data_IF_900566098505
#
_entry.id   IF_900566098505
#
_cell.length_a   1.000
_cell.length_b   1.000
_cell.length_c   1.000
_cell.angle_alpha   90.00
_cell.angle_beta   90.00
_cell.angle_gamma   90.00
#
_symmetry.space_group_name_H-M   'P 1'
#
loop_
_entity.id
_entity.type
_entity.pdbx_description
1 polymer ?
#
# COMPACT_ATOMS: atom_id res chain seq x y z
N UNK A 1 -19.09 -16.45 3.43
CA UNK A 1 -19.23 -15.05 3.17
C UNK A 1 -18.49 -14.61 1.69
N UNK A 2 -19.27 -15.00 0.32
CA UNK A 2 -18.41 -14.09 -1.16
C UNK A 2 -18.64 -13.01 -1.17
N UNK A 3 -17.28 -12.07 -0.86
CA UNK A 3 -17.15 -10.91 -1.31
C UNK A 3 -17.02 -10.78 -3.04
N UNK A 4 -18.23 -10.67 -2.96
CA UNK A 4 -18.44 -10.29 -4.82
C UNK A 4 -17.67 -8.62 -5.09
N UNK A 5 -16.85 -8.70 -5.50
CA UNK A 5 -16.36 -7.59 -5.70
C UNK A 5 -16.98 -7.34 -7.44
N UNK A 6 -18.01 -5.99 -7.48
CA UNK A 6 -18.00 -5.86 -8.81
C UNK A 6 -17.31 -5.02 -9.71
N UNK A 7 -16.46 -5.87 -10.39
CA UNK A 7 -15.04 -5.61 -10.98
C UNK A 7 -15.35 -5.35 -12.54
N UNK A 8 -16.14 -5.71 -12.87
CA UNK A 8 -17.19 -5.83 -14.31
C UNK A 8 -16.72 -4.76 -15.18
N UNK A 9 -16.42 -3.06 -14.56
CA UNK A 9 -15.90 -1.82 -15.54
C UNK A 9 -15.38 -1.32 -14.82
N UNK A 10 -14.23 -1.51 -14.27
CA UNK A 10 -13.63 -0.40 -12.86
C UNK A 10 -12.42 0.46 -13.75
N UNK A 11 -11.70 -0.06 -14.64
CA UNK A 11 -10.84 0.57 -15.14
C UNK A 11 -10.97 1.83 -16.04
N UNK A 12 -12.42 1.06 -16.95
CA UNK A 12 -12.61 2.85 -17.98
C UNK A 12 -13.23 3.06 -16.98
N UNK A 13 -14.02 3.03 -16.15
CA UNK A 13 -14.87 3.36 -15.61
C UNK A 13 -14.93 4.17 -14.49
N UNK A 14 -13.30 4.56 -13.98
CA UNK A 14 -12.80 5.48 -13.40
C UNK A 14 -12.25 6.44 -13.34
N UNK A 15 -12.38 6.84 -14.74
CA UNK A 15 -12.58 8.35 -15.13
C UNK A 15 -13.53 9.26 -14.61
N UNK A 16 -14.45 8.75 -14.55
CA UNK A 16 -16.17 8.90 -14.50
C UNK A 16 -16.80 8.72 -13.01
N UNK A 17 -15.64 7.79 -12.19
CA UNK A 17 -16.40 7.46 -10.68
C UNK A 17 -16.20 8.88 -10.08
N UNK A 18 -17.43 8.56 -9.55
CA UNK A 18 -18.03 9.54 -7.95
C UNK A 18 -17.33 10.20 -7.17
N UNK A 19 -16.79 10.79 -6.79
CA UNK A 19 -16.15 11.09 -5.13
C UNK A 19 -16.67 9.97 -3.97
N UNK A 20 -17.92 10.11 -4.00
CA UNK A 20 -18.85 9.58 -2.93
C UNK A 20 -18.20 7.96 -2.89
N UNK A 21 -18.47 7.46 -4.36
CA UNK A 21 -18.08 5.97 -4.57
C UNK A 21 -16.73 5.85 -4.47
N UNK A 22 -15.72 6.40 -4.40
CA UNK A 22 -14.27 6.33 -4.50
C UNK A 22 -14.40 6.34 -2.45
N UNK A 23 -14.91 7.17 -1.83
CA UNK A 23 -14.82 7.44 -0.59
C UNK A 23 -15.49 5.90 0.30
N UNK A 24 -16.89 5.52 -0.14
CA UNK A 24 -17.71 4.48 -0.08
C UNK A 24 -16.55 3.13 -0.21
N UNK A 25 -15.63 3.23 -0.96
CA UNK A 25 -15.13 2.16 -1.66
C UNK A 25 -14.21 1.15 -0.38
N UNK A 26 -14.27 0.00 -0.44
CA UNK A 26 -12.92 -0.58 0.55
C UNK A 26 -11.92 -0.51 0.33
N UNK A 27 -11.27 -0.11 -0.90
CA UNK A 27 -9.85 -0.25 -0.92
C UNK A 27 -9.44 1.00 -0.25
N UNK A 28 -10.33 2.49 -0.25
CA UNK A 28 -10.26 3.45 1.06
C UNK A 28 -10.34 3.18 2.02
N UNK A 29 -11.37 2.48 2.63
CA UNK A 29 -11.39 1.72 4.15
C UNK A 29 -10.40 1.62 4.54
N UNK A 30 -9.66 0.15 3.62
CA UNK A 30 -8.52 -0.70 4.40
C UNK A 30 -7.43 0.37 3.96
N UNK A 31 -7.06 1.81 3.24
CA UNK A 31 -5.95 2.66 3.48
C UNK A 31 -6.21 3.73 4.63
N UNK A 32 -7.37 4.07 4.74
CA UNK A 32 -7.69 4.86 6.13
C UNK A 32 -7.38 3.99 7.42
N UNK A 33 -7.42 2.65 7.46
CA UNK A 33 -7.16 1.62 8.25
C UNK A 33 -5.65 1.89 8.68
N UNK A 34 -4.39 1.76 7.40
CA UNK A 34 -3.72 1.69 7.29
C UNK A 34 -2.93 3.21 7.68
N UNK A 35 -3.24 4.35 7.07
CA UNK A 35 -3.08 5.78 7.73
C UNK A 35 -3.15 6.41 9.13
N UNK A 36 -4.47 5.43 9.89
CA UNK A 36 -4.49 6.06 11.13
C UNK A 36 -3.86 5.45 11.75
N UNK A 37 -3.45 3.75 11.70
CA UNK A 37 -3.00 2.71 12.46
C UNK A 37 -1.34 3.13 12.99
N UNK A 38 -0.91 4.20 11.43
CA UNK A 38 0.71 4.35 11.73
C UNK A 38 0.74 5.97 11.97
N UNK A 39 -0.10 6.62 11.95
CA UNK A 39 -0.20 7.99 12.78
C UNK A 39 -0.34 7.96 14.05
N UNK A 40 -1.08 6.72 14.47
CA UNK A 40 -1.35 7.03 16.14
C UNK A 40 -0.71 6.89 16.46
N UNK A 41 0.57 5.39 16.06
CA UNK A 41 1.92 5.44 16.47
C UNK A 41 2.75 5.97 16.48
N UNK A 42 2.89 6.94 14.96
CA UNK A 42 3.90 7.67 15.33
C UNK A 42 3.96 8.81 16.94
N UNK A 43 2.24 9.71 16.23
CA UNK A 43 2.38 10.76 17.65
C UNK A 43 2.34 10.38 18.90
N UNK A 44 1.68 8.88 19.35
CA UNK A 44 1.55 8.41 20.54
C UNK A 44 3.35 8.42 20.83
N UNK A 45 3.96 7.84 20.09
CA UNK A 45 5.71 7.87 20.56
C UNK A 45 6.21 9.19 20.91
N UNK A 46 5.88 9.95 19.72
CA UNK A 46 6.26 11.87 19.98
C UNK A 46 5.85 12.86 21.46
N UNK A 47 4.59 11.72 21.52
CA UNK A 47 3.89 12.66 22.64
C UNK A 47 5.01 11.71 24.05
N UNK A 48 4.86 11.04 23.76
CA UNK A 48 5.84 10.26 25.02
C UNK A 48 7.38 10.39 25.40
N UNK A 49 7.80 10.68 24.25
CA UNK A 49 9.42 10.24 24.08
C UNK A 49 10.33 11.07 25.46
N UNK A 50 9.92 12.69 25.12
CA UNK A 50 10.65 13.18 26.24
C UNK A 50 10.19 12.25 28.01
N UNK A 51 8.89 12.00 28.28
CA UNK A 51 9.03 11.75 29.69
C UNK A 51 9.68 9.72 29.68
N UNK A 52 9.35 9.15 28.77
CA UNK A 52 9.86 8.01 28.78
C UNK A 52 11.59 8.30 28.81
N UNK A 53 12.13 9.03 28.10
CA UNK A 53 13.88 8.87 28.31
C UNK A 53 14.37 9.71 29.91
N UNK A 54 13.49 10.29 30.28
CA UNK A 54 13.37 11.18 31.62
C UNK A 54 13.50 9.30 32.61
N UNK A 55 12.44 8.69 32.23
CA UNK A 55 12.00 7.89 33.13
C UNK A 55 13.47 6.76 33.06
N UNK A 56 13.81 5.93 31.50
CA UNK A 56 15.07 5.17 31.23
C UNK A 56 16.53 6.03 31.75
N UNK A 57 16.55 7.39 31.99
CA UNK A 57 17.78 7.88 32.29
C UNK A 57 17.60 8.31 33.44
N UNK A 58 16.96 7.77 34.86
CA UNK A 58 16.49 7.93 36.53
C UNK A 58 16.52 9.27 36.55
N UNK A 59 15.98 9.97 35.41
CA UNK A 59 15.77 11.78 35.81
C UNK A 59 17.13 12.40 35.40
N UNK A 60 17.76 11.90 35.15
CA UNK A 60 19.64 12.75 34.34
C UNK A 60 19.40 13.51 33.30
N UNK A 61 19.45 15.14 33.30
CA UNK A 61 19.02 15.91 32.80
C UNK A 61 19.94 16.00 31.64
N UNK A 62 21.43 15.32 32.03
CA UNK A 62 22.27 15.41 31.04
C UNK A 62 21.94 14.28 30.18
N UNK A 63 22.16 13.20 30.71
CA UNK A 63 21.34 11.86 29.55
C UNK A 63 20.09 12.25 28.43
N UNK A 64 19.01 12.68 29.16
CA UNK A 64 17.77 13.21 28.14
C UNK A 64 18.18 13.97 27.22
N UNK A 65 18.72 14.96 28.22
CA UNK A 65 19.60 15.96 26.82
C UNK A 65 20.23 15.67 25.73
N UNK A 66 20.73 14.68 26.02
CA UNK A 66 21.72 14.04 25.11
C UNK A 66 20.67 13.08 23.79
N UNK A 67 20.01 12.44 24.49
CA UNK A 67 19.32 11.23 23.37
C UNK A 67 18.22 12.36 23.03
N UNK A 68 17.68 13.50 23.52
CA UNK A 68 16.78 14.50 22.62
C UNK A 68 17.19 15.31 21.77
N UNK A 69 18.64 15.68 21.77
CA UNK A 69 19.69 16.01 20.50
C UNK A 69 20.03 14.84 20.09
N UNK A 70 20.26 13.50 20.03
CA UNK A 70 20.00 12.63 18.90
C UNK A 70 18.90 12.37 17.81
N UNK A 71 17.79 12.62 18.39
CA UNK A 71 16.48 12.73 18.46
C UNK A 71 15.99 13.70 17.06
N UNK A 72 16.34 14.81 17.69
CA UNK A 72 16.21 16.03 16.58
C UNK A 72 17.18 16.18 15.55
N UNK A 73 18.41 15.37 15.77
CA UNK A 73 19.68 15.30 14.83
C UNK A 73 18.90 13.61 13.92
N UNK A 74 18.63 13.14 13.77
CA UNK A 74 17.83 11.94 13.46
C UNK A 74 16.31 12.29 12.50
N UNK A 75 15.62 13.52 12.85
CA UNK A 75 14.63 14.11 12.10
C UNK A 75 14.68 14.71 10.84
N UNK A 76 16.09 15.59 11.25
CA UNK A 76 16.35 16.44 10.00
C UNK A 76 17.09 15.32 8.96
N UNK A 77 17.52 13.95 9.45
CA UNK A 77 17.76 13.19 8.30
C UNK A 77 16.79 12.63 7.72
N UNK A 78 15.35 13.05 7.82
CA UNK A 78 14.38 12.13 7.57
C UNK A 78 14.50 12.80 6.21
N UNK A 79 14.87 14.21 5.62
CA UNK A 79 14.77 14.52 3.88
C UNK A 79 15.22 14.23 3.80
N UNK A 80 16.39 13.02 3.88
CA UNK A 80 17.20 12.52 2.94
C UNK A 80 16.29 11.02 2.76
N UNK A 81 15.87 10.46 3.48
CA UNK A 81 14.67 9.44 3.44
C UNK A 81 13.61 9.31 2.46
N UNK A 82 13.07 10.41 2.52
CA UNK A 82 11.92 10.94 1.40
C UNK A 82 11.87 10.73 0.46
N UNK A 83 12.87 10.69 -0.91
CA UNK A 83 12.57 10.22 -2.12
C UNK A 83 12.59 8.89 -2.18
N UNK A 84 13.18 8.09 -0.53
CA UNK A 84 13.30 6.39 -0.68
C UNK A 84 12.02 5.50 -1.30
N UNK A 85 11.02 6.24 -0.85
CA UNK A 85 9.28 5.62 -1.07
C UNK A 85 8.74 5.70 -2.49
N UNK A 86 9.29 6.74 -2.93
CA UNK A 86 9.26 6.78 -4.60
C UNK A 86 10.06 6.36 -5.02
N UNK A 87 11.31 6.06 -5.08
CA UNK A 87 11.91 4.90 -5.83
C UNK A 87 11.54 3.09 -5.72
N UNK A 88 11.12 3.37 -4.61
CA UNK A 88 10.61 1.58 -3.91
C UNK A 88 9.26 1.62 -5.18
N UNK A 89 8.25 2.73 -5.02
CA UNK A 89 6.82 2.66 -6.14
C UNK A 89 7.69 2.60 -7.36
N UNK A 90 8.85 3.55 -7.92
CA UNK A 90 9.16 3.46 -8.88
C UNK A 90 9.62 2.59 -10.06
N UNK A 91 10.14 1.40 -8.75
CA UNK A 91 11.05 0.24 -9.50
C UNK A 91 10.34 -0.34 -10.49
N UNK A 92 9.23 -0.46 -10.62
CA UNK A 92 8.82 -1.50 -12.03
C UNK A 92 8.47 -0.53 -13.22
N UNK A 93 8.83 0.66 -13.30
CA UNK A 93 8.91 1.61 -14.82
C UNK A 93 9.88 1.17 -15.86
N UNK A 94 10.96 0.29 -15.07
CA UNK A 94 12.10 -0.56 -16.27
C UNK A 94 11.48 -1.65 -17.04
N UNK A 95 10.44 -1.99 -16.33
CA UNK A 95 10.05 -3.75 -16.55
C UNK A 95 9.27 -3.02 -17.64
N UNK A 96 8.98 -4.15 -18.95
CA UNK A 96 8.00 -4.07 -20.30
C UNK A 96 6.74 -4.23 -19.37
N UNK A 97 5.45 -3.47 -20.21
CA UNK A 97 4.03 -3.63 -19.37
C UNK A 97 3.95 -5.44 -19.91
N UNK A 98 3.02 -5.98 -19.38
CA UNK A 98 2.18 -7.38 -19.70
C UNK A 98 1.47 -6.97 -21.02
N UNK A 99 1.16 -8.33 -21.52
CA UNK A 99 -0.07 -7.49 -22.61
C UNK A 99 -1.34 -7.23 -22.16
N UNK A 100 -1.90 -5.79 -22.68
CA UNK A 100 -3.46 -5.43 -22.51
C UNK A 100 -2.90 -5.03 -20.96
N UNK A 101 -1.37 -4.97 -20.23
CA UNK A 101 -1.59 -4.02 -19.11
C UNK A 101 -1.62 -2.88 -19.24
N UNK A 102 -2.44 -1.67 -18.38
CA UNK A 102 -2.21 -0.27 -18.02
C UNK A 102 -1.09 0.09 -17.22
N UNK A 103 -0.35 1.45 -17.69
CA UNK A 103 0.67 1.96 -16.81
C UNK A 103 0.03 1.76 -15.38
N UNK A 104 -0.95 2.76 -14.67
CA UNK A 104 -1.77 2.62 -13.76
C UNK A 104 -2.03 1.13 -13.55
N UNK A 105 -2.12 0.09 -13.83
CA UNK A 105 -2.54 -1.07 -13.38
C UNK A 105 -0.82 -2.21 -12.70
N UNK A 106 0.51 -1.66 -13.49
CA UNK A 106 1.38 -1.78 -13.22
C UNK A 106 1.78 -0.92 -12.23
N UNK A 107 1.83 0.25 -12.25
CA UNK A 107 1.75 1.30 -10.82
C UNK A 107 1.29 0.94 -9.50
N UNK A 108 -0.12 0.00 -9.79
CA UNK A 108 -0.46 -0.62 -8.24
C UNK A 108 -0.21 -1.53 -7.49
N UNK A 109 0.15 -2.95 -9.12
CA UNK A 109 0.78 -3.57 -9.02
C UNK A 109 2.43 -3.57 -7.83
N UNK A 110 2.51 -2.42 -7.95
CA UNK A 110 3.91 -2.35 -7.39
C UNK A 110 3.81 -1.52 -6.04
N UNK A 111 2.93 -1.26 -5.45
CA UNK A 111 2.60 -0.55 -4.17
C UNK A 111 2.42 -1.79 -3.41
N UNK A 112 1.63 -3.12 -3.24
CA UNK A 112 2.11 -4.19 -2.16
C UNK A 112 2.79 -4.21 -1.00
N UNK A 113 3.89 -4.34 -2.09
CA UNK A 113 5.69 -4.71 -1.60
C UNK A 113 6.07 -3.10 -0.80
N UNK A 114 5.79 -1.73 -1.47
CA UNK A 114 6.28 -0.53 -0.68
C UNK A 114 5.59 -0.82 0.71
N UNK A 115 4.05 -0.87 0.74
CA UNK A 115 3.09 -0.60 1.83
C UNK A 115 3.28 -1.85 2.80
N UNK A 116 3.71 -2.88 2.42
CA UNK A 116 4.31 -3.96 3.17
C UNK A 116 5.44 -3.74 4.12
N UNK A 117 6.52 -2.89 3.09
CA UNK A 117 7.84 -2.39 3.89
C UNK A 117 7.28 -1.52 4.64
N UNK A 118 6.75 -0.60 4.40
CA UNK A 118 6.22 0.64 5.92
C UNK A 118 5.39 0.33 6.60
N UNK A 119 4.41 -0.94 6.39
CA UNK A 119 4.23 -1.57 8.18
C UNK A 119 5.20 -2.31 8.44
N UNK A 120 5.69 -2.84 7.97
CA UNK A 120 7.07 -3.78 8.74
C UNK A 120 8.15 -2.51 9.36
N UNK A 121 7.96 -1.27 8.96
CA UNK A 121 9.15 -0.72 9.41
C UNK A 121 8.59 0.28 11.04
N UNK A 122 7.16 0.71 10.51
CA UNK A 122 6.26 0.97 11.64
C UNK A 122 6.41 -0.35 12.54
N UNK A 123 5.62 -1.30 12.84
CA UNK A 123 5.79 -2.86 13.48
C UNK A 123 7.50 -3.07 14.25
N UNK A 124 8.28 -2.89 13.60
CA UNK A 124 9.99 -2.75 14.44
C UNK A 124 10.22 -1.48 15.20
N UNK A 125 9.72 -0.22 14.85
CA UNK A 125 9.50 0.45 15.26
C UNK A 125 8.80 0.75 16.62
N UNK A 126 7.52 -0.05 16.80
CA UNK A 126 6.78 -0.26 17.77
C UNK A 126 7.53 -0.88 18.69
N UNK A 127 8.22 -2.26 18.24
CA UNK A 127 8.52 -2.60 19.19
C UNK A 127 9.92 -2.42 19.80
N UNK A 128 10.41 -1.55 19.67
CA UNK A 128 11.89 -1.41 19.46
C UNK A 128 11.54 -0.11 20.70
N UNK A 129 10.42 0.81 20.10
CA UNK A 129 9.90 1.75 21.30
C UNK A 129 8.93 1.06 22.72
N UNK A 130 8.34 0.35 22.68
CA UNK A 130 7.95 -0.72 23.87
C UNK A 130 8.91 -1.15 25.01
N UNK A 131 10.29 -1.65 24.24
CA UNK A 131 11.28 -1.86 24.64
C UNK A 131 11.61 -0.92 25.98
N UNK A 132 12.11 -1.25 27.24
CA UNK A 132 12.62 -0.24 28.40
C UNK A 132 14.11 0.19 28.14
N UNK A 133 14.85 0.18 26.88
CA UNK A 133 16.12 -0.12 27.07
C UNK A 133 16.54 1.45 26.56
N UNK A 134 17.25 1.87 27.47
CA UNK A 134 17.72 3.32 26.88
C UNK A 134 18.71 3.48 25.00
N UNK A 135 19.63 2.49 25.39
CA UNK A 135 20.58 2.52 23.74
C UNK A 135 19.97 2.03 23.39
N UNK A 136 18.56 1.13 23.25
CA UNK A 136 17.83 1.25 21.85
C UNK A 136 17.07 2.08 21.38
N UNK A 137 16.98 3.32 22.28
CA UNK A 137 16.26 4.10 21.50
C UNK A 137 16.93 5.04 20.33
N UNK A 138 18.06 4.94 19.68
CA UNK A 138 18.88 5.15 19.17
C UNK A 138 18.29 4.78 18.12
N UNK A 139 17.85 3.48 17.31
CA UNK A 139 17.41 2.37 16.59
C UNK A 139 15.59 2.67 16.56
N UNK A 140 15.30 3.10 17.72
CA UNK A 140 13.81 3.26 17.77
C UNK A 140 13.76 4.79 16.98
N UNK A 141 14.74 5.98 17.27
CA UNK A 141 14.56 7.30 16.27
C UNK A 141 14.93 6.91 15.12
N UNK A 142 15.94 6.13 14.64
CA UNK A 142 16.12 5.36 13.32
C UNK A 142 15.02 5.13 12.76
N UNK A 143 14.55 4.45 13.19
CA UNK A 143 12.80 3.26 12.47
C UNK A 143 11.97 4.73 12.47
N UNK A 144 11.80 5.08 13.25
CA UNK A 144 10.47 6.12 13.50
C UNK A 144 11.07 6.94 12.23
N UNK A 145 11.98 7.40 11.85
CA UNK A 145 12.10 8.49 10.69
C UNK A 145 11.61 7.99 9.69
N UNK A 146 12.47 6.68 9.36
CA UNK A 146 12.26 5.88 8.19
C UNK A 146 10.82 5.50 8.24
N UNK A 147 10.03 5.21 9.43
CA UNK A 147 8.79 4.58 9.08
C UNK A 147 7.94 5.54 8.59
N UNK A 148 7.73 7.02 9.40
CA UNK A 148 7.30 8.71 9.03
C UNK A 148 7.60 8.76 7.46
N UNK A 149 8.95 8.98 7.14
CA UNK A 149 9.09 9.38 5.44
C UNK A 149 8.21 8.31 4.80
N UNK A 150 8.53 6.71 4.84
CA UNK A 150 7.76 6.14 4.28
C UNK A 150 6.42 6.22 4.28
N UNK A 151 5.68 6.64 5.08
CA UNK A 151 4.49 6.78 5.42
C UNK A 151 3.86 8.07 4.37
N UNK A 152 4.81 8.96 4.73
CA UNK A 152 4.41 10.36 3.91
C UNK A 152 4.25 9.92 2.44
N UNK A 153 5.15 9.80 1.71
CA UNK A 153 5.21 9.48 0.54
C UNK A 153 4.45 8.60 -0.41
N UNK A 154 4.28 7.31 0.58
CA UNK A 154 3.60 6.24 0.23
C UNK A 154 1.65 6.36 0.31
N UNK A 155 1.56 7.55 1.51
CA UNK A 155 0.25 7.68 1.53
C UNK A 155 -0.03 8.54 0.04
N UNK A 156 0.74 9.31 -0.15
CA UNK A 156 0.45 10.57 -1.26
C UNK A 156 0.68 9.63 -3.13
N UNK A 157 1.11 8.96 -3.13
CA UNK A 157 1.71 7.84 -3.97
C UNK A 157 0.45 6.97 -4.22
N UNK A 158 -0.32 6.22 -3.13
CA UNK A 158 -1.31 5.34 -3.28
C UNK A 158 -2.55 6.02 -3.71
N UNK A 159 -2.69 6.94 -3.45
CA UNK A 159 -4.12 7.95 -3.35
C UNK A 159 -3.95 8.56 -4.96
N UNK A 160 -2.78 9.03 -5.58
CA UNK A 160 -2.54 9.46 -6.94
C UNK A 160 -2.69 8.04 -7.51
N UNK A 161 -2.45 7.19 -7.35
CA UNK A 161 -2.48 5.70 -8.78
C UNK A 161 -4.02 4.84 -8.30
N UNK A 162 -4.43 4.88 -7.00
CA UNK A 162 -5.48 4.44 -7.00
C UNK A 162 -6.75 4.71 -7.01
N UNK A 163 -6.93 5.83 -6.87
CA UNK A 163 -8.49 6.79 -7.18
C UNK A 163 -7.65 8.08 -8.79
N UNK A 164 -9.13 8.45 -9.05
CA UNK A 164 -9.23 9.48 -10.12
C UNK A 164 -8.34 10.34 -9.45
N UNK A 165 -7.63 11.18 -10.63
CA UNK A 165 -6.64 12.51 -10.16
C UNK A 165 -7.25 13.81 -9.89
N UNK A 166 -8.79 13.77 -10.52
CA UNK A 166 -9.42 15.10 -10.06
C UNK A 166 -10.26 14.88 -8.80
N UNK A 167 -9.96 13.63 -8.16
CA UNK A 167 -10.38 13.97 -6.98
C UNK A 167 -9.27 13.76 -5.78
N UNK A 168 -7.83 13.86 -6.42
CA UNK A 168 -6.92 13.54 -5.75
C UNK A 168 -6.86 14.10 -4.05
N UNK A 169 -6.74 15.71 -4.18
CA UNK A 169 -7.07 16.13 -3.22
C UNK A 169 -7.91 16.15 -1.92
N UNK A 170 -9.02 15.94 -2.80
CA UNK A 170 -10.06 15.74 -1.38
C UNK A 170 -10.15 14.08 -1.24
N UNK A 171 -9.71 13.36 -1.38
CA UNK A 171 -9.18 11.73 -1.23
C UNK A 171 -7.89 11.78 0.11
N UNK A 172 -6.62 12.69 -0.52
CA UNK A 172 -5.85 13.20 0.50
C UNK A 172 -5.91 13.81 1.66
N UNK A 173 -6.74 14.87 1.84
CA UNK A 173 -7.70 15.36 3.11
C UNK A 173 -8.67 14.60 3.27
N UNK A 174 -9.27 14.67 3.07
CA UNK A 174 -10.43 13.26 3.66
C UNK A 174 -9.64 12.33 4.44
N UNK A 175 -9.03 11.57 4.18
CA UNK A 175 -8.09 10.29 4.82
C UNK A 175 -7.18 10.93 6.07
N UNK A 176 -6.18 12.34 5.98
CA UNK A 176 -5.91 12.93 6.46
C UNK A 176 -6.84 13.62 7.78
N UNK A 177 -8.07 14.56 7.40
CA UNK A 177 -8.69 14.79 8.29
C UNK A 177 -9.55 13.63 9.54
N UNK A 178 -9.71 12.47 8.73
CA UNK A 178 -10.21 11.08 9.29
C UNK A 178 -9.49 10.90 10.63
N UNK A 179 -8.44 10.71 10.05
CA UNK A 179 -6.86 9.96 10.50
C UNK A 179 -6.74 11.55 11.89
N UNK A 180 -6.87 12.85 11.75
CA UNK A 180 -6.52 13.51 12.86
C UNK A 180 -7.95 13.73 13.94
N UNK A 181 -9.11 12.74 13.49
CA UNK A 181 -10.21 12.68 14.37
C UNK A 181 -9.47 11.52 15.63
N UNK A 182 -9.16 10.61 14.99
CA UNK A 182 -8.32 9.10 15.55
C UNK A 182 -7.70 9.44 16.27
N UNK A 183 -6.98 10.27 15.77
CA UNK A 183 -5.41 10.99 16.77
C UNK A 183 -6.26 11.44 18.38
N UNK A 184 -6.85 12.24 18.00
CA UNK A 184 -7.57 12.90 19.43
C UNK A 184 -7.38 11.69 21.01
N UNK A 185 -7.76 10.43 20.33
CA UNK A 185 -7.28 9.09 20.77
C UNK A 185 -6.12 9.84 21.57
N UNK A 186 -4.81 10.00 21.40
CA UNK A 186 -3.64 10.37 22.34
C UNK A 186 -4.14 10.83 23.38
N UNK A 187 -5.00 11.81 23.38
CA UNK A 187 -5.09 12.68 24.60
C UNK A 187 -5.82 11.46 25.86
N UNK A 188 -6.45 11.08 25.78
CA UNK A 188 -7.09 9.83 26.65
C UNK A 188 -5.84 8.96 27.12
N UNK A 189 -4.96 8.66 26.23
CA UNK A 189 -3.84 7.59 26.20
C UNK A 189 -2.81 7.97 27.07
N UNK A 190 -2.68 9.27 26.91
CA UNK A 190 -1.74 9.84 27.43
C UNK A 190 -2.33 10.07 28.82
N UNK A 191 -3.06 10.46 29.51
CA UNK A 191 -3.60 10.61 30.93
C UNK A 191 -3.91 8.87 31.15
N UNK A 192 -4.53 8.11 30.62
CA UNK A 192 -4.10 6.78 31.17
C UNK A 192 -2.69 6.45 31.36
N UNK A 193 -1.33 7.01 30.82
CA UNK A 193 -0.57 6.46 31.28
C UNK A 193 0.05 7.57 32.45
N UNK A 194 -0.09 8.85 32.59
CA UNK A 194 -0.44 9.24 34.17
C UNK A 194 -0.56 8.84 34.84
N UNK A 195 -1.71 9.10 34.88
CA UNK A 195 -2.46 8.74 36.12
C UNK A 195 -2.99 7.48 36.92
N UNK A 196 -3.29 6.49 35.66
CA UNK A 196 -3.68 5.11 36.31
C UNK A 196 -2.73 4.23 35.87
N UNK A 197 -1.61 4.56 35.21
CA UNK A 197 -0.08 3.55 34.78
C UNK A 197 1.04 4.15 35.67
N UNK A 198 1.04 5.43 36.67
CA UNK A 198 2.33 5.63 37.27
C UNK A 198 3.04 6.48 36.07
N UNK A 199 3.27 6.56 35.22
CA UNK A 199 3.95 7.24 33.97
C UNK A 199 4.57 6.46 33.68
N UNK A 200 4.00 4.84 33.25
CA UNK A 200 4.58 3.67 32.71
C UNK A 200 4.08 3.69 31.25
N UNK A 201 4.67 3.65 30.38
CA UNK A 201 3.95 3.71 29.02
C UNK A 201 3.80 2.24 28.54
N UNK A 202 4.50 1.49 29.28
CA UNK A 202 4.38 -0.02 28.60
C UNK A 202 3.27 -0.86 28.21
N UNK A 203 2.10 -0.93 28.96
CA UNK A 203 0.96 -1.59 28.82
C UNK A 203 0.60 -0.71 27.30
N UNK A 204 0.34 1.29 27.51
CA UNK A 204 -0.08 1.53 26.25
C UNK A 204 0.92 1.02 25.04
N UNK A 205 2.03 1.01 25.07
CA UNK A 205 3.00 1.15 23.84
C UNK A 205 2.74 -0.82 23.63
N UNK A 206 2.36 -1.71 23.80
CA UNK A 206 2.04 -3.12 24.09
C UNK A 206 0.87 -3.08 23.15
N UNK A 207 -0.17 -2.08 23.50
CA UNK A 207 -1.75 -1.87 22.91
C UNK A 207 -0.90 -1.24 21.38
N UNK A 208 -0.32 -0.40 21.23
CA UNK A 208 -0.34 -0.02 19.70
C UNK A 208 0.55 -0.61 19.03
N UNK A 209 1.45 -1.48 19.86
CA UNK A 209 2.63 -2.36 18.78
C UNK A 209 1.10 -3.90 18.34
N UNK A 210 0.24 -4.10 19.37
CA UNK A 210 -0.78 -5.23 18.76
C UNK A 210 -1.60 -4.50 17.51
N UNK A 211 -2.08 -3.10 17.66
CA UNK A 211 -2.62 -2.43 16.93
C UNK A 211 -2.34 -2.24 15.71
N UNK A 212 -0.59 -2.05 15.99
CA UNK A 212 0.32 -1.84 13.98
C UNK A 212 -0.12 -3.06 13.50
N UNK A 213 -0.04 -4.10 14.18
CA UNK A 213 -0.65 -5.41 12.73
C UNK A 213 -1.83 -4.80 12.37
N UNK A 214 -2.82 -4.18 11.87
CA UNK A 214 -4.08 -3.93 11.38
C UNK A 214 -3.54 -3.24 10.19
N UNK A 215 -2.21 -2.20 10.13
CA UNK A 215 -1.85 -1.64 9.12
C UNK A 215 -1.91 -3.05 7.99
N UNK A 216 -0.92 -4.10 7.81
CA UNK A 216 -1.18 -5.46 7.46
C UNK A 216 -1.96 -5.39 6.48
N UNK A 217 -3.26 -5.20 7.16
CA UNK A 217 -4.36 -5.67 6.18
C UNK A 217 -4.07 -4.92 4.70
N UNK A 218 -4.04 -3.67 4.72
CA UNK A 218 -3.99 -3.05 3.42
C UNK A 218 -2.79 -3.28 2.64
N UNK A 219 -1.70 -3.83 2.54
CA UNK A 219 -0.85 -4.35 1.14
C UNK A 219 -1.48 -5.70 1.00
N UNK A 220 -2.34 -6.40 1.70
CA UNK A 220 -2.77 -7.65 1.73
C UNK A 220 -4.03 -7.63 0.81
N UNK A 221 -4.94 -6.75 1.14
CA UNK A 221 -5.92 -6.10 0.31
C UNK A 221 -5.63 -5.42 -0.95
N UNK A 222 -4.37 -5.13 -1.27
CA UNK A 222 -4.17 -4.25 -2.78
C UNK A 222 -3.81 -5.45 -3.46
N UNK A 223 -2.87 -6.06 -2.79
CA UNK A 223 -2.69 -7.39 -3.57
C UNK A 223 -3.51 -8.39 -4.15
N UNK A 224 -4.35 -8.49 -3.45
CA UNK A 224 -5.90 -9.45 -4.04
C UNK A 224 -6.37 -8.65 -4.80
N UNK A 225 -6.76 -7.22 -4.68
CA UNK A 225 -6.96 -5.98 -5.66
C UNK A 225 -6.35 -6.71 -7.30
N UNK A 226 -5.13 -6.21 -7.06
CA UNK A 226 -3.96 -6.56 -8.27
C UNK A 226 -4.40 -7.93 -9.09
N UNK A 227 -4.14 -8.99 -7.63
CA UNK A 227 -4.62 -10.44 -8.70
C UNK A 227 -6.17 -10.63 -9.33
N UNK A 228 -6.82 -10.10 -8.83
CA UNK A 228 -8.18 -10.11 -9.18
C UNK A 228 -8.17 -9.36 -10.71
N UNK A 229 -7.50 -8.14 -11.01
CA UNK A 229 -7.36 -7.31 -11.97
C UNK A 229 -6.94 -8.19 -13.03
N UNK A 230 -5.37 -8.58 -12.67
CA UNK A 230 -4.64 -9.43 -13.66
C UNK A 230 -5.85 -10.98 -14.44
N UNK A 231 -6.19 -11.41 -13.20
CA UNK A 231 -7.54 -12.36 -14.05
C UNK A 231 -8.36 -11.85 -15.09
N UNK A 232 -9.27 -10.92 -14.44
CA UNK A 232 -9.95 -10.24 -15.43
C UNK A 232 -9.63 -10.04 -16.76
N UNK A 233 -8.61 -9.37 -16.78
CA UNK A 233 -7.71 -8.84 -18.27
C UNK A 233 -7.55 -10.00 -18.97
N UNK A 234 -7.05 -11.16 -18.54
CA UNK A 234 -6.81 -12.27 -18.86
C UNK A 234 -8.10 -12.76 -19.58
N UNK A 235 -9.40 -13.20 -18.66
CA UNK A 235 -10.46 -13.68 -19.57
C UNK A 235 -10.95 -12.79 -20.77
N UNK A 236 -11.12 -11.41 -20.41
CA UNK A 236 -11.20 -10.16 -21.23
C UNK A 236 -11.06 -10.64 -22.71
N UNK A 237 -9.14 -10.95 -22.61
CA UNK A 237 -8.88 -11.28 -23.81
C UNK A 237 -9.02 -12.53 -24.75
N UNK A 238 -8.96 -13.69 -23.74
CA UNK A 238 -9.83 -14.65 -24.37
C UNK A 238 -11.05 -14.82 -24.72
N UNK A 239 -11.71 -14.14 -24.31
CA UNK A 239 -13.13 -13.73 -24.74
C UNK A 239 -13.37 -12.74 -26.21
N UNK A 240 -12.05 -11.88 -26.34
CA UNK A 240 -12.07 -11.26 -27.74
C UNK A 240 -11.47 -12.11 -28.91
N UNK A 241 -10.33 -12.97 -28.37
CA UNK A 241 -10.00 -13.99 -29.38
C UNK A 241 -10.64 -14.72 -29.63
N UNK A 242 -11.33 -15.22 -29.00
CA UNK A 242 -12.91 -16.60 -29.34
C UNK A 242 -13.66 -15.47 -30.03
N UNK A 243 -14.08 -14.90 -30.04
CA UNK A 243 -14.83 -14.03 -30.93
C UNK A 243 -14.43 -13.81 -32.02
N UNK A 244 -13.41 -13.16 -32.30
CA UNK A 244 -12.14 -13.08 -33.45
C UNK A 244 -12.66 -14.67 -34.20
N UNK A 245 -11.94 -14.97 -33.63
CA UNK A 245 -12.15 -16.66 -34.28
C UNK A 245 -13.20 -17.04 -34.78
N UNK A 246 -14.45 -16.54 -34.35
CA UNK A 246 -15.95 -16.73 -34.20
C UNK A 246 -16.11 -16.45 -35.75
N UNK A 247 -15.76 -15.37 -35.80
CA UNK A 247 -15.78 -14.22 -37.53
C UNK A 247 -15.49 -14.52 -38.36
N UNK A 248 -13.58 -14.91 -37.97
CA UNK A 248 -13.38 -15.66 -39.47
C UNK A 248 -13.93 -17.00 -39.81
N UNK A 249 -14.79 -17.46 -39.05
CA UNK A 249 -15.37 -19.14 -39.57
C UNK A 249 -16.74 -18.55 -39.99
N UNK A 250 -17.50 -17.49 -39.58
CA UNK A 250 -18.69 -17.13 -40.78
C UNK A 250 -18.00 -16.59 -42.01
N UNK A 251 -16.94 -15.81 -41.82
CA UNK A 251 -16.37 -15.55 -43.32
C UNK A 251 -16.16 -16.03 -43.85
N UNK A 252 -15.78 -17.17 -44.32
CA UNK A 252 -15.71 -18.27 -45.36
C UNK A 252 -17.40 -18.36 -46.25
N UNK A 253 -16.79 -17.54 -47.24
CA UNK A 253 -18.12 -17.95 -48.41
C UNK A 253 -18.67 -19.09 -48.86
N UNK A 254 -19.55 -20.13 -48.41
CA UNK A 254 -19.71 -21.07 -49.52
C UNK A 254 -19.40 -21.30 -51.15
N UNK A 255 -19.38 -19.85 -51.44
CA UNK A 255 -19.04 -20.04 -52.85
C UNK A 255 -17.45 -20.97 -53.35
N UNK A 256 -17.46 -21.01 -52.28
CA UNK A 256 -15.61 -21.66 -53.04
C UNK A 256 -15.70 -23.52 -52.78
N UNK A 257 -16.99 -24.36 -52.67
CA UNK A 257 -16.68 -25.53 -52.57
C UNK A 257 -17.80 -25.57 -53.93
N UNK A 258 -18.01 -25.51 -55.36
CA UNK A 258 -18.23 -25.62 -56.26
C UNK A 258 -17.28 -25.43 -57.38
N UNK A 259 -16.21 -26.47 -57.95
CA UNK A 259 -15.55 -26.68 -58.78
C UNK A 259 -13.55 -26.88 -58.75
N UNK A 260 -13.59 -28.10 -58.53
CA UNK A 260 -12.31 -28.75 -59.33
C UNK A 260 -11.62 -30.42 -58.04
N UNK A 261 -12.51 -31.29 -59.27
CA UNK A 261 -11.97 -32.40 -59.17
C UNK A 261 -10.64 -31.97 -59.65
N UNK A 262 -9.86 -32.70 -59.68
CA UNK A 262 -8.32 -32.91 -60.31
C UNK A 262 -7.15 -32.88 -60.06
N UNK A 263 -6.51 -33.51 -59.52
CA UNK A 263 -4.91 -33.78 -59.55
C UNK A 263 -3.87 -32.88 -58.53
N UNK A 264 -3.80 -34.21 -57.96
CA UNK A 264 -2.51 -34.74 -57.41
C UNK A 264 -1.19 -33.45 -56.58
N UNK A 265 -0.88 -34.57 -55.25
CA UNK A 265 0.55 -34.41 -55.54
C UNK A 265 0.81 -33.81 -53.76
N UNK A 266 1.07 -35.20 -52.58
CA UNK A 266 1.74 -34.77 -51.48
C UNK A 266 2.54 -33.66 -51.47
N UNK A 267 2.23 -32.61 -50.18
CA UNK A 267 4.01 -32.55 -49.18
C UNK A 267 3.36 -31.95 -48.10
N UNK A 268 3.90 -33.33 -47.29
CA UNK A 268 4.20 -32.84 -45.87
C UNK A 268 4.57 -31.51 -45.14
N UNK A 269 4.08 -31.02 -44.47
CA UNK A 269 4.67 -30.06 -43.71
C UNK A 269 4.46 -29.88 -41.77
N UNK A 270 5.30 -30.50 -41.30
CA UNK A 270 5.37 -30.80 -40.04
C UNK A 270 4.75 -29.64 -38.97
N UNK A 271 3.63 -29.11 -38.43
CA UNK A 271 3.02 -28.55 -37.51
C UNK A 271 4.15 -29.10 -35.88
N UNK A 272 5.21 -27.85 -35.92
CA UNK A 272 6.05 -27.56 -35.03
C UNK A 272 5.44 -27.13 -33.21
N UNK A 273 4.70 -27.75 -32.56
CA UNK A 273 4.23 -27.47 -31.38
C UNK A 273 5.64 -26.57 -30.63
N UNK A 274 5.55 -25.37 -30.38
CA UNK A 274 6.45 -24.97 -29.40
C UNK A 274 5.75 -24.70 -27.94
N UNK A 275 5.72 -26.11 -27.11
CA UNK A 275 5.45 -25.72 -25.39
C UNK A 275 7.16 -25.44 -25.17
N UNK A 276 7.19 -24.08 -24.46
CA UNK A 276 7.89 -23.93 -23.64
C UNK A 276 7.72 -22.08 -22.67
#
# INVERSE_FOLDING_TARGET
MKIEFPVSNHLVSQSSATFRSCVFSWLFFCHLVWVVTIILSQFIFLANVNPMLSRLADEDQTVVSHYTNAFAITQLCGVLFAPLSGLLMDRHKHRPLAPGETSREADLRSAPLALFLSCLLCFFFCVCFTCPVLPLQYVTFILQVFSSSFFYGLHQAFISIAFPASHFGKMSGMAMSLSALVLLLQFPLLHLIQNQLRGDPLYVNIGITVVSLLAFIHPVQVSLYCRELAKQRQISQLTQLTSLRSSDHEAVPLSSLRGKDEAGTSNHLQLRVCLT
#
